data_IF_614928703680
#
_entry.id   IF_614928703680
#
_cell.length_a   1.000
_cell.length_b   1.000
_cell.length_c   1.000
_cell.angle_alpha   90.00
_cell.angle_beta   90.00
_cell.angle_gamma   90.00
#
_symmetry.space_group_name_H-M   'P 1'
#
loop_
_entity.id
_entity.type
_entity.pdbx_description
1 polymer ?
#
# COMPACT_ATOMS: atom_id res chain seq x y z
N UNK A 1 9.53 -23.89 8.52
CA UNK A 1 9.72 -22.66 7.33
C UNK A 1 8.67 -22.50 6.53
N UNK A 2 7.40 -21.75 6.54
CA UNK A 2 6.31 -21.55 5.75
C UNK A 2 6.84 -21.43 4.51
N UNK A 3 5.90 -22.28 3.65
CA UNK A 3 5.91 -22.99 2.11
C UNK A 3 4.78 -22.58 1.13
N UNK A 4 4.85 -22.19 0.11
CA UNK A 4 3.82 -22.18 -0.91
C UNK A 4 3.15 -23.36 -0.86
N UNK A 5 1.53 -22.74 -1.04
CA UNK A 5 0.40 -24.06 -0.78
C UNK A 5 0.45 -25.14 -1.75
N UNK A 6 1.18 -25.25 -2.83
CA UNK A 6 1.33 -25.85 -4.26
C UNK A 6 2.25 -26.92 -3.58
N UNK A 7 3.69 -26.77 -2.70
CA UNK A 7 4.89 -27.05 -2.20
C UNK A 7 4.16 -27.89 -1.22
N UNK A 8 3.57 -27.17 0.19
CA UNK A 8 3.00 -27.81 0.94
C UNK A 8 1.85 -29.13 0.97
N UNK A 9 1.20 -28.80 -0.35
CA UNK A 9 0.10 -29.83 -0.52
C UNK A 9 0.63 -30.79 -1.07
N UNK A 10 1.78 -31.44 -2.57
CA UNK A 10 2.90 -31.93 -2.49
C UNK A 10 3.41 -32.69 -1.28
N UNK A 11 3.93 -32.00 -0.17
CA UNK A 11 4.74 -32.48 0.95
C UNK A 11 4.04 -33.75 1.81
N UNK A 12 2.44 -32.70 1.83
CA UNK A 12 1.71 -33.84 2.33
C UNK A 12 1.05 -34.84 1.56
N UNK A 13 0.99 -34.67 0.44
CA UNK A 13 0.49 -36.15 -0.18
C UNK A 13 1.67 -37.33 0.12
N UNK A 14 3.02 -36.64 -0.15
CA UNK A 14 4.17 -37.44 0.18
C UNK A 14 4.43 -38.15 1.53
N UNK A 15 3.94 -37.56 2.83
CA UNK A 15 3.98 -38.07 3.61
C UNK A 15 3.44 -38.88 4.06
N UNK A 16 1.90 -38.42 4.08
CA UNK A 16 0.59 -39.32 4.09
C UNK A 16 0.01 -40.59 3.05
N UNK A 17 1.12 -40.06 1.92
CA UNK A 17 0.79 -41.71 1.10
C UNK A 17 -0.41 -41.14 0.28
N UNK A 18 -1.54 -40.28 0.54
CA UNK A 18 -2.36 -40.01 0.28
C UNK A 18 -2.72 -39.16 -1.13
N UNK A 19 -3.14 -39.14 -2.73
CA UNK A 19 -3.41 -38.24 -3.31
C UNK A 19 -4.30 -36.53 -2.87
N UNK A 20 -5.15 -37.17 -1.94
CA UNK A 20 -5.83 -35.93 -0.90
C UNK A 20 -5.46 -36.25 0.42
N UNK A 21 -4.49 -35.46 1.00
CA UNK A 21 -3.88 -35.89 2.39
C UNK A 21 -4.82 -35.51 3.29
N UNK A 22 -5.91 -34.30 3.41
CA UNK A 22 -6.75 -33.63 3.85
C UNK A 22 -8.38 -33.68 3.32
N UNK A 23 -9.15 -34.10 3.85
CA UNK A 23 -10.63 -34.56 3.34
C UNK A 23 -11.02 -33.37 3.40
N UNK A 24 -11.95 -32.64 2.40
CA UNK A 24 -12.38 -31.30 2.24
C UNK A 24 -13.63 -31.20 3.45
N UNK A 25 -13.56 -30.42 4.50
CA UNK A 25 -13.92 -30.29 5.99
C UNK A 25 -13.55 -30.89 6.62
N UNK A 26 -12.30 -31.25 6.76
CA UNK A 26 -11.74 -31.86 8.06
C UNK A 26 -11.51 -30.88 9.28
N UNK A 27 -11.02 -29.85 9.07
CA UNK A 27 -10.70 -28.44 9.67
C UNK A 27 -11.73 -27.71 9.92
N UNK A 28 -13.02 -28.00 9.45
CA UNK A 28 -14.39 -27.37 9.35
C UNK A 28 -14.48 -26.81 10.97
N UNK A 29 -14.29 -27.29 12.02
CA UNK A 29 -14.49 -27.26 13.36
C UNK A 29 -13.83 -26.10 13.59
N UNK A 30 -12.37 -26.29 13.34
CA UNK A 30 -10.92 -25.62 13.81
C UNK A 30 -11.73 -23.98 13.26
N UNK A 31 -11.86 -24.14 11.77
CA UNK A 31 -12.42 -22.52 11.32
C UNK A 31 -13.28 -22.12 11.60
N UNK A 32 -14.46 -22.88 12.74
CA UNK A 32 -15.85 -22.23 12.90
C UNK A 32 -15.99 -20.71 13.68
N UNK A 33 -14.50 -20.90 14.58
CA UNK A 33 -14.32 -19.27 15.18
C UNK A 33 -14.39 -18.24 14.58
N UNK A 34 -13.92 -18.50 13.44
CA UNK A 34 -13.08 -17.16 12.40
C UNK A 34 -14.05 -17.21 10.77
N UNK A 35 -15.43 -16.78 11.22
CA UNK A 35 -16.11 -16.36 10.03
C UNK A 35 -15.80 -15.72 8.96
N UNK A 36 -15.14 -14.79 9.34
CA UNK A 36 -14.43 -13.73 8.67
C UNK A 36 -13.81 -14.27 7.63
N UNK A 37 -12.15 -15.07 8.38
CA UNK A 37 -11.60 -15.56 7.83
C UNK A 37 -12.29 -16.95 6.53
N UNK A 38 -13.15 -17.19 6.48
CA UNK A 38 -13.62 -18.29 5.41
C UNK A 38 -14.21 -17.12 4.26
N UNK A 39 -14.43 -16.23 4.67
CA UNK A 39 -14.71 -14.93 3.41
C UNK A 39 -13.71 -14.70 2.27
N UNK A 40 -12.41 -14.10 3.53
CA UNK A 40 -11.28 -13.84 3.02
C UNK A 40 -10.52 -14.67 2.12
N UNK A 41 -10.90 -15.60 2.12
CA UNK A 41 -10.37 -17.20 1.42
C UNK A 41 -10.95 -17.39 -0.04
N UNK A 42 -10.25 -18.04 -1.15
CA UNK A 42 -10.37 -17.97 -2.54
C UNK A 42 -9.73 -19.39 -2.84
N UNK A 43 -10.48 -20.52 -2.91
CA UNK A 43 -9.85 -21.76 -3.38
C UNK A 43 -9.06 -21.79 -4.79
N UNK A 44 -9.47 -20.35 -5.73
CA UNK A 44 -8.87 -20.36 -6.92
C UNK A 44 -7.54 -19.86 -6.80
N UNK A 45 -7.42 -19.07 -6.21
CA UNK A 45 -5.96 -18.64 -5.79
C UNK A 45 -5.09 -19.17 -5.08
N UNK A 46 -5.70 -20.19 -4.45
CA UNK A 46 -4.57 -21.26 -4.00
C UNK A 46 -4.69 -22.77 -4.30
N UNK A 47 -4.59 -22.34 -5.41
CA UNK A 47 -4.51 -23.87 -6.07
C UNK A 47 -5.72 -24.92 -6.29
N UNK A 48 -6.98 -24.91 -5.99
CA UNK A 48 -7.78 -25.76 -5.64
C UNK A 48 -8.16 -26.33 -3.83
N UNK A 49 -6.90 -25.66 -3.23
CA UNK A 49 -7.49 -26.46 -2.25
C UNK A 49 -8.56 -25.59 -1.11
N UNK A 50 -9.00 -26.02 -0.63
CA UNK A 50 -10.29 -25.62 0.42
C UNK A 50 -9.54 -25.29 1.90
N UNK A 51 -9.71 -23.91 2.43
CA UNK A 51 -9.55 -24.12 3.38
C UNK A 51 -9.54 -24.83 5.12
N UNK A 52 -10.80 -25.46 4.56
CA UNK A 52 -10.90 -26.87 5.61
C UNK A 52 -10.12 -27.89 5.23
N UNK A 53 -9.53 -27.86 4.57
CA UNK A 53 -8.29 -28.66 4.66
C UNK A 53 -7.04 -28.31 4.75
N UNK A 54 -7.15 -27.17 5.13
CA UNK A 54 -5.73 -26.29 5.82
C UNK A 54 -5.89 -26.49 7.48
N UNK A 55 -4.84 -27.40 7.91
CA UNK A 55 -4.77 -26.89 9.61
C UNK A 55 -4.37 -25.78 9.84
N UNK A 56 -5.33 -25.16 11.25
CA UNK A 56 -5.20 -23.74 11.51
C UNK A 56 -3.58 -23.35 12.06
N UNK A 57 -2.81 -24.38 12.50
CA UNK A 57 -1.32 -24.65 12.85
C UNK A 57 -0.30 -24.42 11.72
N UNK A 58 -1.19 -24.69 10.40
CA UNK A 58 -0.23 -25.30 9.05
C UNK A 58 1.49 -23.64 8.99
N UNK A 59 2.17 -23.91 8.68
CA UNK A 59 2.90 -23.67 8.03
C UNK A 59 2.73 -23.76 6.87
N UNK A 60 1.72 -23.09 5.93
CA UNK A 60 1.71 -22.47 4.61
C UNK A 60 1.40 -21.20 4.06
N UNK A 61 1.74 -20.55 3.41
CA UNK A 61 1.54 -19.27 2.89
C UNK A 61 0.41 -19.44 1.99
N UNK A 62 -1.31 -18.61 2.21
CA UNK A 62 -2.06 -18.81 1.53
C UNK A 62 -2.33 -17.40 0.94
N UNK A 63 -3.28 -17.23 0.18
CA UNK A 63 -3.58 -15.89 -0.79
C UNK A 63 -4.86 -15.32 0.14
N UNK A 64 -4.91 -14.46 0.56
CA UNK A 64 -6.51 -13.59 1.13
C UNK A 64 -6.53 -12.62 0.44
N UNK A 65 -8.32 -12.52 0.81
CA UNK A 65 -8.74 -11.06 0.39
C UNK A 65 -9.25 -10.28 1.29
N UNK A 66 -8.92 -9.48 1.47
CA UNK A 66 -9.83 -8.12 2.94
C UNK A 66 -10.99 -8.31 2.62
N UNK A 67 -11.71 -7.30 3.59
CA UNK A 67 -12.75 -7.36 2.83
C UNK A 67 -13.21 -5.32 2.26
N UNK A 68 -11.75 -5.08 2.14
CA UNK A 68 -11.98 -3.73 1.76
C UNK A 68 -11.23 -3.88 0.30
N UNK A 69 -10.63 -5.27 -0.24
CA UNK A 69 -10.37 -6.26 -1.73
C UNK A 69 -8.71 -5.93 -1.83
N UNK A 70 -7.95 -6.27 -0.68
CA UNK A 70 -6.85 -6.09 -0.46
C UNK A 70 -6.24 -7.39 -0.61
N UNK A 71 -5.31 -8.00 -1.53
CA UNK A 71 -4.93 -9.51 -1.74
C UNK A 71 -2.98 -9.16 -1.25
N UNK A 72 -2.96 -10.08 -0.17
CA UNK A 72 -1.75 -10.41 0.90
C UNK A 72 -1.49 -12.13 1.07
N UNK A 73 -0.71 -12.34 1.32
CA UNK A 73 -0.26 -13.75 1.59
C UNK A 73 0.70 -13.77 2.49
N UNK A 74 -0.53 -14.68 3.77
CA UNK A 74 0.19 -14.99 4.83
C UNK A 74 -0.39 -16.28 5.22
N UNK A 75 0.40 -16.68 6.58
CA UNK A 75 0.10 -18.15 7.02
C UNK A 75 -1.03 -17.86 7.71
N UNK A 76 -2.20 -19.07 7.99
CA UNK A 76 -3.15 -18.99 9.08
C UNK A 76 -2.80 -18.73 10.11
N UNK A 77 -1.55 -18.62 10.68
CA UNK A 77 -1.34 -17.94 11.95
C UNK A 77 -1.28 -16.59 12.30
N UNK A 78 -0.59 -15.98 11.15
CA UNK A 78 -0.26 -14.83 10.57
C UNK A 78 -1.74 -14.05 10.97
N UNK A 79 -2.22 -14.52 9.87
CA UNK A 79 -3.59 -14.13 9.37
C UNK A 79 -4.60 -13.56 10.84
N UNK A 80 -5.02 -15.25 11.67
CA UNK A 80 -5.75 -15.08 12.71
C UNK A 80 -4.96 -13.81 14.11
N UNK A 81 -3.92 -13.56 13.79
CA UNK A 81 -3.22 -12.59 14.61
C UNK A 81 -3.61 -11.09 14.46
N UNK A 82 -4.10 -10.44 16.07
CA UNK A 82 -5.04 -9.44 15.62
C UNK A 82 -3.25 -8.17 16.37
N UNK A 83 -3.86 -7.24 15.22
CA UNK A 83 -2.52 -6.30 15.79
C UNK A 83 -3.27 -5.68 16.83
N UNK A 84 -3.13 -5.98 18.11
CA UNK A 84 -3.35 -4.87 19.10
C UNK A 84 -4.94 -4.32 19.02
N UNK A 85 -4.91 -3.20 20.12
CA UNK A 85 -6.16 -2.92 20.55
C UNK A 85 -7.33 -1.26 19.45
N UNK A 86 -6.52 -1.75 18.43
CA UNK A 86 -6.88 -0.32 17.64
C UNK A 86 -8.24 -0.90 16.90
N UNK A 87 -8.95 -0.10 16.92
CA UNK A 87 -10.08 0.28 16.21
C UNK A 87 -11.00 -0.44 14.60
N UNK A 88 -10.66 -1.24 14.50
CA UNK A 88 -11.77 -1.82 13.59
C UNK A 88 -11.65 -3.30 13.96
N UNK A 89 -13.24 -3.93 13.15
CA UNK A 89 -13.83 -5.41 13.55
C UNK A 89 -13.10 -6.43 12.54
N UNK A 90 -12.86 -5.72 11.62
CA UNK A 90 -12.11 -6.72 10.70
C UNK A 90 -10.81 -6.86 10.71
N UNK A 91 -11.06 -8.37 10.19
CA UNK A 91 -9.66 -9.71 10.68
C UNK A 91 -8.59 -9.05 10.22
N UNK A 92 -7.59 -9.35 10.26
CA UNK A 92 -5.75 -8.80 9.81
C UNK A 92 -5.79 -8.59 8.12
N UNK A 93 -5.35 -7.50 7.88
CA UNK A 93 -4.93 -7.17 6.41
C UNK A 93 -3.67 -6.50 6.64
N UNK A 94 -2.42 -6.61 6.14
CA UNK A 94 -0.84 -5.64 6.06
C UNK A 94 -1.57 -4.48 6.22
N UNK A 95 -2.22 -3.99 4.38
CA UNK A 95 -2.62 -2.96 4.43
C UNK A 95 -3.42 -1.99 4.99
N UNK A 96 -4.78 -2.87 5.30
CA UNK A 96 -5.67 -2.14 6.39
C UNK A 96 -4.93 -1.73 7.17
N UNK A 97 -3.86 -2.43 7.88
CA UNK A 97 -3.53 -2.20 9.60
C UNK A 97 -2.66 -0.92 9.04
N UNK A 98 -1.84 -0.69 8.19
CA UNK A 98 -0.75 0.20 7.75
C UNK A 98 -1.76 1.76 7.51
N UNK A 99 -3.26 1.57 6.85
CA UNK A 99 -3.65 2.44 6.64
C UNK A 99 -4.79 2.86 7.99
N UNK A 100 -5.19 2.07 9.23
CA UNK A 100 -5.86 2.16 10.40
C UNK A 100 -4.72 2.51 11.58
N UNK A 101 -3.19 2.49 11.55
CA UNK A 101 -2.93 3.10 12.47
C UNK A 101 -2.90 4.40 12.15
N UNK A 102 -2.84 5.05 13.20
CA UNK A 102 -3.53 7.03 13.94
C UNK A 102 -2.17 7.05 13.41
N UNK A 103 -2.22 7.77 12.18
CA UNK A 103 -1.09 9.03 11.91
C UNK A 103 -0.60 9.60 13.18
N UNK A 104 0.39 9.65 13.88
CA UNK A 104 1.11 10.44 14.67
C UNK A 104 1.41 11.66 14.17
N UNK A 105 0.60 12.39 14.03
CA UNK A 105 1.29 13.85 13.42
C UNK A 105 2.90 14.33 13.94
N UNK A 106 3.19 14.96 12.60
CA UNK A 106 4.36 15.46 13.06
C UNK A 106 4.03 16.20 14.48
N UNK A 107 4.97 16.22 15.35
CA UNK A 107 5.30 17.16 16.23
C UNK A 107 5.95 18.43 15.75
N UNK A 108 5.66 19.26 15.44
CA UNK A 108 6.06 20.40 14.69
C UNK A 108 7.11 20.85 15.78
N UNK A 109 8.76 21.21 14.83
CA UNK A 109 9.23 21.92 15.51
C UNK A 109 8.92 23.09 16.00
N UNK A 110 9.59 23.82 17.53
CA UNK A 110 9.50 25.08 18.12
C UNK A 110 9.51 26.22 17.41
N UNK A 111 9.91 26.37 15.82
CA UNK A 111 10.53 27.25 14.92
C UNK A 111 9.92 27.20 13.98
N UNK A 112 8.34 26.51 13.73
CA UNK A 112 7.32 26.49 12.58
C UNK A 112 7.01 28.12 12.03
N UNK A 113 7.28 28.69 11.16
CA UNK A 113 6.71 29.90 10.72
C UNK A 113 5.55 29.70 10.51
N UNK A 114 4.56 31.07 11.32
CA UNK A 114 3.62 31.54 11.30
C UNK A 114 2.93 31.88 10.29
N UNK A 115 3.80 32.43 9.19
CA UNK A 115 3.48 32.27 7.46
C UNK A 115 3.06 30.88 6.57
N UNK A 116 3.72 29.51 7.52
CA UNK A 116 3.22 28.75 6.56
C UNK A 116 2.07 27.66 7.44
N UNK A 117 0.90 27.63 7.03
CA UNK A 117 -0.20 26.70 7.14
C UNK A 117 0.09 25.84 7.59
N UNK A 118 -0.21 25.24 9.27
CA UNK A 118 0.18 24.05 9.78
C UNK A 118 -0.67 23.18 9.28
N UNK A 119 0.25 22.35 8.54
CA UNK A 119 -0.65 21.05 7.39
C UNK A 119 -1.93 20.73 8.71
N UNK A 120 -2.78 20.58 7.40
CA UNK A 120 -4.27 20.70 8.30
C UNK A 120 -4.43 18.79 8.25
N UNK A 121 -5.09 18.15 9.41
CA UNK A 121 -5.50 17.09 8.86
C UNK A 121 -6.65 16.89 8.50
N UNK A 122 -6.52 16.47 7.62
CA UNK A 122 -7.74 15.77 6.61
C UNK A 122 -8.64 15.15 7.28
N UNK A 123 -9.68 15.92 8.38
CA UNK A 123 -10.91 15.73 8.50
C UNK A 123 -11.37 14.88 7.49
N UNK A 124 -11.53 13.89 7.44
CA UNK A 124 -12.70 13.01 6.16
C UNK A 124 -13.66 13.75 6.89
N UNK A 125 -14.47 14.36 5.91
CA UNK A 125 -15.76 15.18 6.46
C UNK A 125 -16.84 13.67 6.68
N UNK A 126 -17.00 13.74 8.15
CA UNK A 126 -17.80 12.64 8.48
C UNK A 126 -19.19 12.84 7.38
N UNK A 127 -19.43 12.02 6.29
CA UNK A 127 -20.39 12.85 5.44
C UNK A 127 -20.70 11.41 4.72
N UNK A 128 -20.72 10.11 5.12
CA UNK A 128 -21.89 9.34 4.52
C UNK A 128 -23.25 10.36 4.94
N UNK A 129 -23.89 10.79 4.69
CA UNK A 129 -25.27 11.35 4.76
C UNK A 129 -26.24 9.73 4.39
N UNK A 130 -26.13 8.98 5.30
CA UNK A 130 -27.25 8.02 5.58
C UNK A 130 -28.30 8.83 5.34
N UNK A 131 -29.32 8.76 4.24
CA UNK A 131 -30.53 8.84 4.65
C UNK A 131 -31.09 9.13 6.01
N UNK A 132 -32.18 9.93 6.35
CA UNK A 132 -32.41 9.81 7.91
C UNK A 132 -33.02 8.54 8.48
N UNK A 133 -32.98 7.60 9.55
CA UNK A 133 -33.81 6.28 9.48
C UNK A 133 -35.14 6.92 10.07
N UNK A 134 -36.08 6.16 9.61
CA UNK A 134 -37.47 6.22 9.91
C UNK A 134 -37.47 6.02 11.01
N UNK A 135 -38.67 6.80 12.08
CA UNK A 135 -38.63 6.84 13.83
C UNK A 135 -39.08 5.32 13.78
N UNK A 136 -38.49 4.59 14.36
CA UNK A 136 -39.16 3.15 15.22
C UNK A 136 -39.16 3.53 16.78
N UNK A 137 -40.58 3.14 16.33
CA UNK A 137 -41.43 3.34 17.90
C UNK A 137 -40.88 2.30 19.29
N UNK A 138 -41.17 2.49 20.33
CA UNK A 138 -40.48 1.79 21.57
C UNK A 138 -41.62 0.71 21.82
N UNK A 139 -40.66 -0.40 23.06
CA UNK A 139 -41.24 -0.07 24.12
C UNK A 139 -39.28 -0.61 25.24
N UNK A 140 -39.36 -0.56 26.48
CA UNK A 140 -38.57 -0.39 27.35
C UNK A 140 -37.78 -1.47 27.85
N UNK A 141 -36.80 -1.50 28.85
CA UNK A 141 -36.37 -2.25 29.66
C UNK A 141 -35.10 -2.01 30.32
N UNK A 142 -34.65 -1.91 31.09
CA UNK A 142 -34.17 -2.23 32.91
C UNK A 142 -32.40 -1.69 32.63
N UNK A 143 -32.76 -0.70 33.63
CA UNK A 143 -31.41 0.09 34.24
C UNK A 143 -30.55 -0.97 34.76
N UNK A 144 -29.42 -1.56 34.82
CA UNK A 144 -28.15 -1.48 36.15
C UNK A 144 -27.03 -1.07 35.75
N UNK A 145 -26.87 0.16 36.79
CA UNK A 145 -25.50 0.99 36.95
C UNK A 145 -24.67 -0.60 38.04
N UNK A 146 -23.26 -0.40 37.59
CA UNK A 146 -22.34 -0.85 38.74
C UNK A 146 -21.17 -0.12 38.44
N UNK A 147 -20.65 0.64 39.70
CA UNK A 147 -19.34 0.57 39.72
C UNK A 147 -18.49 -0.05 40.17
N UNK A 148 -17.70 -0.22 39.70
CA UNK A 148 -15.84 -0.97 40.80
C UNK A 148 -14.82 -0.56 40.53
N UNK A 149 -14.26 0.42 41.58
CA UNK A 149 -13.06 0.14 42.13
C UNK A 149 -11.92 -0.35 41.36
N UNK A 150 -10.85 0.47 41.20
CA UNK A 150 -9.48 -0.12 41.43
C UNK A 150 -9.06 -0.77 42.43
N UNK A 151 -8.59 -1.97 42.34
CA UNK A 151 -7.46 -2.61 43.62
C UNK A 151 -6.37 -3.12 42.51
N UNK A 152 -5.16 -2.19 43.20
CA UNK A 152 -3.97 -2.55 42.59
C UNK A 152 -3.31 -3.34 44.13
N UNK A 153 -2.97 -4.56 43.73
CA UNK A 153 -1.95 -5.71 44.83
C UNK A 153 -0.46 -5.42 43.72
N UNK A 154 0.95 -5.36 44.50
CA UNK A 154 2.40 -5.33 43.70
C UNK A 154 2.18 -7.25 43.94
N UNK A 155 3.47 -7.50 43.28
CA UNK A 155 4.05 -8.71 43.23
C UNK A 155 5.45 -8.88 42.75
N UNK A 156 6.14 -8.44 44.40
CA UNK A 156 7.81 -8.59 44.05
C UNK A 156 8.72 -9.06 43.03
N UNK A 157 10.04 -8.73 43.00
CA UNK A 157 10.38 -9.31 41.61
C UNK A 157 11.28 -11.12 41.66
N UNK A 158 12.02 -11.18 40.25
CA UNK A 158 13.13 -11.88 40.58
C UNK A 158 13.91 -11.59 39.09
N UNK A 159 14.90 -11.65 39.22
CA UNK A 159 15.98 -11.51 38.75
C UNK A 159 15.96 -12.02 37.11
N UNK A 160 17.21 -11.31 36.44
CA UNK A 160 18.27 -11.31 35.58
C UNK A 160 18.20 -11.90 34.19
N UNK A 161 17.63 -10.61 33.09
CA UNK A 161 18.07 -10.88 32.08
C UNK A 161 18.45 -9.19 31.35
N UNK A 162 19.96 -9.49 30.86
CA UNK A 162 20.16 -8.15 30.20
C UNK A 162 19.56 -7.30 29.18
N UNK A 163 19.12 -6.36 28.83
CA UNK A 163 19.00 -6.20 27.88
C UNK A 163 19.83 -5.84 26.72
N UNK A 164 20.07 -6.49 25.78
CA UNK A 164 20.70 -6.57 24.49
C UNK A 164 20.58 -5.12 24.18
N UNK A 165 21.19 -3.98 24.20
CA UNK A 165 21.44 -3.01 24.08
C UNK A 165 21.05 -3.26 22.38
N UNK A 166 19.82 -2.60 21.62
CA UNK A 166 19.59 -2.10 19.93
C UNK A 166 20.81 -1.24 19.85
N UNK A 167 21.67 -1.58 19.26
CA UNK A 167 22.05 -0.60 18.25
C UNK A 167 21.57 1.09 18.20
N UNK A 168 21.91 1.75 18.53
CA UNK A 168 21.85 2.93 18.52
C UNK A 168 21.73 3.33 16.98
N UNK A 169 20.08 3.60 15.76
CA UNK A 169 20.20 3.46 14.67
C UNK A 169 20.43 5.39 14.84
N UNK A 170 22.19 5.94 13.76
CA UNK A 170 22.48 7.12 13.55
C UNK A 170 21.18 7.74 12.97
N UNK A 171 20.52 9.31 13.85
CA UNK A 171 19.20 9.58 13.46
C UNK A 171 19.81 10.35 12.12
N UNK A 172 19.17 9.92 10.82
CA UNK A 172 19.20 10.18 9.37
C UNK A 172 18.68 11.62 9.60
N UNK A 173 19.44 12.73 9.00
CA UNK A 173 19.26 13.85 9.06
C UNK A 173 18.68 14.46 7.82
N UNK A 174 17.43 14.56 7.59
CA UNK A 174 16.31 14.77 6.34
C UNK A 174 16.73 16.20 5.75
N UNK A 175 16.74 16.18 4.20
CA UNK A 175 17.19 17.24 3.82
C UNK A 175 16.13 18.51 4.42
N UNK A 176 17.05 19.83 4.39
CA UNK A 176 15.92 21.00 4.40
C UNK A 176 15.70 21.66 3.19
N UNK A 177 16.45 21.25 2.26
CA UNK A 177 15.87 22.12 1.00
C UNK A 177 14.40 21.80 0.51
N UNK A 178 13.85 20.64 0.37
CA UNK A 178 12.51 20.48 0.42
C UNK A 178 11.67 21.16 0.59
N UNK A 179 10.78 22.12 -0.25
CA UNK A 179 9.79 23.99 0.44
C UNK A 179 8.87 22.99 1.10
N UNK A 180 8.25 23.81 2.30
CA UNK A 180 7.15 23.40 2.96
C UNK A 180 5.67 23.43 2.27
N UNK A 181 5.51 22.50 1.57
CA UNK A 181 4.32 22.51 0.58
C UNK A 181 2.96 21.56 1.61
N UNK A 182 2.32 21.35 0.90
CA UNK A 182 1.00 20.56 1.16
C UNK A 182 0.77 19.22 0.64
N UNK A 183 0.90 18.09 1.82
CA UNK A 183 1.02 16.65 1.07
C UNK A 183 0.37 16.41 -0.35
N UNK A 184 0.73 15.83 -1.18
CA UNK A 184 1.15 15.71 -2.62
C UNK A 184 0.92 16.76 -3.22
N UNK A 185 1.37 17.87 -3.30
CA UNK A 185 1.98 19.10 -4.19
C UNK A 185 3.08 18.72 -4.80
N UNK A 186 2.51 19.04 -6.07
CA UNK A 186 3.98 19.10 -7.26
C UNK A 186 4.37 20.05 -6.90
N UNK A 187 5.44 20.38 -7.53
CA UNK A 187 6.98 21.38 -7.67
C UNK A 187 7.97 21.43 -8.15
N UNK A 188 8.82 22.28 -8.57
CA UNK A 188 9.85 21.81 -9.33
C UNK A 188 11.31 21.74 -8.13
N UNK A 189 11.72 21.15 -8.06
CA UNK A 189 12.51 20.78 -6.71
C UNK A 189 14.03 21.10 -7.58
N UNK A 190 14.45 21.54 -6.73
CA UNK A 190 16.57 21.49 -6.33
C UNK A 190 17.07 20.75 -6.09
N UNK A 191 16.67 19.57 -5.07
CA UNK A 191 17.12 18.48 -5.18
C UNK A 191 16.98 17.32 -6.17
N UNK A 192 15.98 17.66 -7.38
CA UNK A 192 15.59 16.14 -8.12
C UNK A 192 16.92 16.34 -8.94
N UNK A 193 17.14 15.08 -9.13
CA UNK A 193 18.14 14.33 -10.12
C UNK A 193 18.00 15.35 -11.39
N UNK A 194 18.96 15.53 -11.97
CA UNK A 194 18.66 16.38 -13.36
C UNK A 194 18.37 15.03 -14.14
N UNK A 195 17.34 15.52 -15.14
CA UNK A 195 16.31 14.82 -16.34
C UNK A 195 17.55 13.44 -16.85
N UNK A 196 17.83 12.33 -16.45
CA UNK A 196 19.24 11.68 -16.66
C UNK A 196 19.21 11.06 -17.95
N UNK A 197 17.92 11.26 -19.09
CA UNK A 197 18.33 10.42 -20.39
C UNK A 197 17.35 11.54 -21.22
N UNK A 198 17.77 11.35 -22.65
CA UNK A 198 17.18 11.63 -23.66
C UNK A 198 15.67 10.99 -24.24
N UNK A 199 15.87 9.89 -23.76
CA UNK A 199 14.32 9.25 -23.45
C UNK A 199 13.52 10.20 -22.70
N UNK A 200 13.30 10.41 -21.32
CA UNK A 200 12.56 11.12 -20.90
C UNK A 200 12.72 12.38 -21.63
N UNK A 201 13.39 13.24 -22.19
CA UNK A 201 12.91 14.29 -22.73
C UNK A 201 11.83 14.23 -24.38
N UNK A 202 12.21 12.90 -24.70
CA UNK A 202 11.41 12.26 -25.34
C UNK A 202 9.98 12.21 -25.64
N UNK A 203 9.66 11.17 -24.17
CA UNK A 203 8.53 11.08 -23.65
C UNK A 203 7.87 12.73 -23.26
N UNK A 204 8.93 13.41 -23.19
CA UNK A 204 7.83 14.97 -22.57
C UNK A 204 7.68 15.61 -23.61
N UNK A 205 8.20 15.57 -24.44
CA UNK A 205 8.13 16.38 -26.10
C UNK A 205 7.00 16.00 -26.66
N UNK A 206 6.92 14.39 -27.18
CA UNK A 206 5.79 13.89 -27.62
C UNK A 206 3.99 13.91 -27.07
N UNK A 207 4.81 14.24 -25.22
CA UNK A 207 3.21 14.23 -24.71
C UNK A 207 3.02 15.72 -24.94
N UNK A 208 4.02 16.84 -24.74
CA UNK A 208 3.57 18.07 -24.60
C UNK A 208 2.78 18.68 -26.22
N UNK A 209 3.21 17.73 -27.33
CA UNK A 209 2.43 18.03 -28.68
C UNK A 209 1.02 17.51 -28.48
N UNK A 210 1.26 16.93 -28.02
CA UNK A 210 -0.45 16.37 -27.83
C UNK A 210 -1.36 16.80 -26.92
N UNK A 211 -0.48 17.52 -25.50
CA UNK A 211 -1.53 17.92 -24.74
C UNK A 211 -1.00 18.76 -23.71
N UNK A 212 -2.11 19.60 -23.52
CA UNK A 212 -1.01 21.08 -22.83
C UNK A 212 -1.52 21.16 -21.46
N UNK A 213 -0.54 19.80 -20.79
CA UNK A 213 -0.37 19.77 -19.54
C UNK A 213 0.91 20.39 -18.71
N UNK A 214 0.77 21.03 -17.50
CA UNK A 214 1.82 21.44 -16.93
C UNK A 214 3.16 20.59 -16.64
N UNK A 215 4.40 20.49 -17.52
CA UNK A 215 5.82 19.84 -17.26
C UNK A 215 6.60 20.49 -16.64
N UNK A 216 6.67 21.25 -15.87
CA UNK A 216 7.94 22.19 -15.19
C UNK A 216 7.92 21.25 -13.71
N UNK A 217 7.24 20.83 -13.37
CA UNK A 217 7.51 19.97 -12.18
C UNK A 217 8.19 18.84 -12.24
N UNK A 218 8.94 18.41 -11.27
CA UNK A 218 10.04 17.62 -10.68
C UNK A 218 9.93 16.90 -9.66
N UNK A 219 9.18 17.02 -8.96
CA UNK A 219 8.35 16.34 -7.46
C UNK A 219 7.51 16.73 -7.43
N UNK A 220 7.24 15.51 -5.97
CA UNK A 220 5.77 15.41 -5.52
C UNK A 220 6.35 15.33 -3.63
N UNK A 221 5.71 15.84 -2.91
CA UNK A 221 5.61 16.27 -1.71
C UNK A 221 4.96 14.93 -1.13
N UNK A 222 6.09 14.64 -0.30
CA UNK A 222 5.79 12.92 0.62
C UNK A 222 5.18 13.01 1.98
N UNK A 223 4.08 12.76 2.45
CA UNK A 223 3.51 12.74 4.08
C UNK A 223 4.79 12.00 4.98
N UNK A 224 5.96 11.02 4.15
CA UNK A 224 6.91 10.60 4.68
C UNK A 224 8.18 10.69 4.28
N UNK A 225 9.37 10.44 4.87
CA UNK A 225 10.58 10.15 4.25
C UNK A 225 10.40 9.19 3.43
N UNK A 226 11.26 9.22 2.17
CA UNK A 226 11.55 8.55 1.32
C UNK A 226 13.15 8.69 1.12
N UNK A 227 14.51 7.80 1.48
CA UNK A 227 14.96 8.19 2.27
C UNK A 227 15.35 9.56 2.71
N UNK A 228 16.64 10.19 2.46
CA UNK A 228 16.47 11.53 3.02
C UNK A 228 15.89 12.95 2.54
N UNK A 229 15.20 11.97 1.60
CA UNK A 229 13.99 13.23 1.22
C UNK A 229 12.58 13.09 1.53
N UNK A 230 11.95 14.44 1.73
CA UNK A 230 9.74 13.86 1.74
C UNK A 230 9.12 14.33 0.62
N UNK A 231 10.15 14.14 -0.57
CA UNK A 231 9.69 14.33 -1.76
C UNK A 231 10.10 12.87 -2.15
N UNK A 232 9.42 12.64 -4.07
CA UNK A 232 9.63 12.15 -4.68
C UNK A 232 9.85 12.63 -6.05
N UNK A 233 10.63 12.13 -6.80
CA UNK A 233 10.97 12.06 -7.70
C UNK A 233 10.38 11.63 -9.15
N UNK A 234 9.73 11.11 -9.42
CA UNK A 234 8.46 10.65 -10.52
C UNK A 234 9.68 11.23 -11.95
N UNK A 235 10.08 10.61 -12.88
CA UNK A 235 10.31 11.37 -14.55
C UNK A 235 9.76 11.77 -15.43
N UNK A 236 8.48 11.66 -15.13
CA UNK A 236 6.98 12.93 -15.68
C UNK A 236 6.46 13.18 -14.97
N UNK A 237 5.99 14.48 -14.38
CA UNK A 237 4.57 14.28 -13.35
C UNK A 237 3.10 14.75 -13.94
N UNK A 238 2.45 14.76 -14.14
CA UNK A 238 0.79 15.52 -15.08
C UNK A 238 -0.03 15.86 -13.67
N UNK A 239 0.13 17.05 -13.15
CA UNK A 239 -0.30 17.90 -11.68
C UNK A 239 -1.70 17.69 -12.42
N UNK A 240 -2.57 18.18 -13.26
CA UNK A 240 -3.84 18.16 -13.47
C UNK A 240 -4.16 16.57 -13.29
N UNK A 241 -3.78 15.50 -13.83
CA UNK A 241 -4.45 14.21 -13.88
C UNK A 241 -3.91 13.66 -12.24
N UNK A 242 -3.04 14.04 -11.33
CA UNK A 242 -2.34 13.89 -10.24
C UNK A 242 -1.91 12.31 -10.65
N UNK A 243 -1.17 12.33 -11.71
CA UNK A 243 -0.70 11.16 -12.69
C UNK A 243 0.89 11.20 -12.64
N UNK A 244 1.91 10.70 -12.02
CA UNK A 244 3.43 10.20 -12.06
C UNK A 244 3.35 9.07 -13.08
N UNK A 245 4.84 9.29 -13.82
CA UNK A 245 5.10 8.38 -15.10
C UNK A 245 6.20 8.63 -14.67
N UNK A 246 6.53 6.84 -15.10
CA UNK A 246 7.81 6.67 -14.47
C UNK A 246 8.31 5.33 -15.90
N UNK A 247 9.32 5.95 -16.98
CA UNK A 247 10.12 4.67 -17.95
C UNK A 247 11.44 4.12 -16.97
N UNK A 248 10.84 2.98 -17.18
CA UNK A 248 12.18 2.09 -16.55
C UNK A 248 12.29 1.06 -17.78
N UNK A 249 13.57 1.76 -17.86
CA UNK A 249 14.08 0.16 -18.76
C UNK A 249 15.61 -0.59 -17.51
N UNK A 250 16.20 -1.64 -18.64
CA UNK A 250 16.92 -2.94 -18.15
C UNK A 250 18.14 -2.02 -18.20
N UNK A 251 18.58 -0.70 -18.51
CA UNK A 251 19.43 -0.12 -18.28
C UNK A 251 20.75 -0.32 -19.04
N UNK A 252 22.05 -0.13 -19.02
CA UNK A 252 23.16 -1.08 -19.81
C UNK A 252 23.83 -1.95 -19.41
N UNK A 253 23.43 -2.38 -17.96
CA UNK A 253 24.29 -4.01 -17.48
C UNK A 253 22.82 -4.63 -17.09
N UNK A 254 21.65 -4.85 -17.44
CA UNK A 254 20.91 -5.44 -17.34
C UNK A 254 20.54 -5.85 -16.03
N UNK A 255 20.91 -4.79 -15.01
CA UNK A 255 20.11 -5.39 -13.07
C UNK A 255 19.43 -3.72 -13.08
N UNK A 256 19.31 -3.31 -13.50
CA UNK A 256 17.92 -1.96 -13.31
C UNK A 256 16.69 -2.83 -13.20
N UNK A 257 15.89 -2.22 -11.87
CA UNK A 257 14.39 -3.21 -11.81
C UNK A 257 14.68 -4.47 -11.49
N UNK A 258 15.55 -5.73 -11.18
CA UNK A 258 15.58 -6.43 -10.87
C UNK A 258 15.69 -6.75 -8.88
N UNK A 259 14.87 -7.83 -8.09
CA UNK A 259 15.75 -7.49 -6.73
C UNK A 259 15.43 -6.52 -6.10
N UNK A 260 16.13 -6.50 -4.83
CA UNK A 260 16.09 -5.48 -4.14
C UNK A 260 15.76 -3.77 -4.65
N UNK A 261 15.64 -2.91 -5.78
CA UNK A 261 15.34 -2.19 -6.34
C UNK A 261 14.21 -2.35 -6.53
N UNK A 262 13.43 -3.15 -6.97
CA UNK A 262 12.09 -3.42 -7.08
C UNK A 262 11.01 -3.08 -5.88
N UNK A 263 11.78 -3.31 -4.53
CA UNK A 263 11.10 -3.50 -3.65
C UNK A 263 11.08 -1.68 -3.41
N UNK A 264 12.51 -1.05 -3.58
CA UNK A 264 12.26 0.37 -3.24
C UNK A 264 11.45 1.19 -4.48
N UNK A 265 10.97 0.53 -5.66
CA UNK A 265 10.31 0.77 -6.31
C UNK A 265 8.88 0.75 -6.16
N UNK A 266 8.29 -0.13 -5.67
CA UNK A 266 7.48 -0.41 -5.03
C UNK A 266 6.95 0.61 -3.48
N UNK A 267 8.21 0.79 -3.23
CA UNK A 267 8.30 1.54 -1.92
C UNK A 267 7.95 3.15 -2.20
N UNK A 268 8.66 3.58 -3.53
CA UNK A 268 8.40 5.09 -4.14
C UNK A 268 6.87 4.82 -4.34
N UNK A 269 6.10 4.22 -5.31
CA UNK A 269 5.11 3.59 -5.78
C UNK A 269 3.97 4.00 -4.62
N UNK A 270 3.84 3.84 -3.50
CA UNK A 270 3.43 3.56 -1.90
C UNK A 270 2.97 5.04 -1.42
N UNK A 271 4.27 5.46 -1.17
CA UNK A 271 4.93 6.59 -0.76
C UNK A 271 4.08 7.68 -1.51
N UNK A 272 4.41 7.92 -3.22
CA UNK A 272 3.36 8.80 -4.27
C UNK A 272 1.73 8.65 -3.99
N UNK A 273 1.28 6.88 -4.36
CA UNK A 273 0.07 6.69 -4.09
C UNK A 273 -0.73 7.42 -2.64
N UNK A 274 0.38 7.16 -1.50
CA UNK A 274 -0.35 7.54 -0.35
C UNK A 274 -0.77 9.01 0.08
N UNK A 275 0.15 9.88 -0.73
CA UNK A 275 -0.34 11.33 -1.15
C UNK A 275 -1.18 11.77 -2.05
N UNK A 276 -1.90 10.77 -2.70
CA UNK A 276 -3.57 11.17 -3.29
C UNK A 276 -3.05 11.03 -5.26
N UNK A 277 -1.54 10.28 -5.38
CA UNK A 277 -1.12 10.11 -6.83
C UNK A 277 -1.12 9.06 -7.32
N UNK A 278 -1.57 8.74 -8.77
CA UNK A 278 -1.23 7.36 -9.35
C UNK A 278 0.16 7.30 -10.16
N UNK A 279 0.60 6.07 -10.14
CA UNK A 279 1.83 6.01 -10.80
C UNK A 279 1.26 5.00 -11.83
N UNK A 280 2.31 5.33 -12.81
CA UNK A 280 1.60 4.85 -14.65
C UNK A 280 3.37 3.98 -14.59
N UNK A 281 3.89 3.08 -14.83
CA UNK A 281 4.94 2.80 -15.29
C UNK A 281 5.02 2.19 -16.74
N UNK A 282 5.83 3.07 -17.44
CA UNK A 282 6.42 2.69 -18.90
C UNK A 282 7.99 1.64 -18.93
N UNK A 283 7.41 0.51 -18.81
CA UNK A 283 8.55 -0.93 -18.87
C UNK A 283 9.13 -1.31 -20.31
N UNK A 284 10.35 -0.89 -20.45
CA UNK A 284 11.17 -0.98 -21.47
C UNK A 284 11.73 -2.87 -21.28
N UNK A 285 11.81 -3.44 -22.64
CA UNK A 285 12.27 -4.90 -22.65
C UNK A 285 11.87 -5.63 -22.08
N UNK A 286 12.12 -7.02 -20.98
CA UNK A 286 11.51 -8.03 -20.11
C UNK A 286 11.12 -7.79 -18.89
N UNK A 287 11.04 -6.61 -18.98
CA UNK A 287 10.32 -6.16 -17.50
C UNK A 287 8.99 -6.83 -17.15
N UNK A 288 8.75 -7.06 -15.99
CA UNK A 288 7.03 -7.71 -15.90
C UNK A 288 6.69 -6.11 -15.36
N UNK A 289 5.21 -6.22 -15.87
CA UNK A 289 4.23 -5.19 -14.71
C UNK A 289 4.27 -5.32 -13.80
N UNK A 290 4.11 -4.29 -12.82
CA UNK A 290 3.97 -4.01 -11.40
C UNK A 290 2.67 -3.45 -11.17
N UNK A 291 1.68 -3.09 -11.45
CA UNK A 291 0.38 -2.20 -11.76
C UNK A 291 -0.56 -2.50 -12.89
N UNK A 292 -1.80 -2.24 -12.65
CA UNK A 292 -2.61 -2.76 -13.68
C UNK A 292 -2.56 -1.46 -14.91
N UNK A 293 -1.89 -0.51 -14.73
CA UNK A 293 -1.98 0.41 -15.56
C UNK A 293 -0.64 0.60 -16.27
N UNK A 294 0.05 -0.36 -15.93
CA UNK A 294 1.76 -0.44 -16.40
C UNK A 294 1.54 -0.83 -18.11
N UNK A 295 2.72 -0.01 -18.91
CA UNK A 295 2.34 -0.52 -20.20
C UNK A 295 3.81 -0.95 -20.73
N UNK A 296 3.91 -2.09 -20.84
CA UNK A 296 5.08 -2.98 -21.39
C UNK A 296 5.35 -2.34 -23.00
N UNK A 297 6.13 -2.26 -23.19
CA UNK A 297 7.16 -1.67 -24.70
C UNK A 297 8.29 -1.66 -25.19
N UNK A 298 8.46 -2.02 -26.05
CA UNK A 298 10.26 -2.19 -26.81
C UNK A 298 10.56 -0.66 -26.71
N UNK A 299 9.83 0.01 -26.79
CA UNK A 299 10.75 1.49 -26.59
C UNK A 299 9.16 2.99 -26.68
N UNK A 300 10.18 4.24 -26.92
CA UNK A 300 9.44 5.51 -27.01
C UNK A 300 8.65 4.99 -28.48
N UNK A 301 7.61 5.48 -28.65
CA UNK A 301 6.51 5.36 -30.09
C UNK A 301 5.95 6.15 -30.01
N UNK A 302 5.11 6.92 -31.04
CA UNK A 302 4.10 7.48 -31.49
C UNK A 302 2.54 6.82 -30.80
N UNK A 303 3.23 5.36 -30.90
CA UNK A 303 2.13 4.42 -30.62
C UNK A 303 2.06 4.06 -29.23
N UNK A 304 3.18 3.92 -28.53
CA UNK A 304 3.59 4.20 -26.89
C UNK A 304 2.61 5.28 -26.44
N UNK A 305 2.83 6.45 -26.99
CA UNK A 305 1.77 7.97 -26.30
C UNK A 305 0.16 7.93 -26.62
N UNK A 306 0.21 6.67 -28.05
CA UNK A 306 -1.41 6.56 -27.76
C UNK A 306 -1.77 5.44 -26.42
N UNK A 307 -1.42 4.59 -26.26
CA UNK A 307 -1.63 3.97 -25.55
C UNK A 307 -1.82 4.20 -23.72
N UNK A 308 -0.59 5.10 -23.83
CA UNK A 308 -0.42 6.19 -22.69
C UNK A 308 -1.48 7.13 -22.10
N UNK A 309 -1.87 7.33 -23.59
CA UNK A 309 -3.30 8.65 -23.33
C UNK A 309 -4.32 7.82 -23.16
N UNK A 310 -4.38 6.33 -23.94
CA UNK A 310 -5.81 5.63 -23.18
C UNK A 310 -6.20 5.37 -21.90
N UNK A 311 -4.31 5.01 -21.63
CA UNK A 311 -4.55 4.40 -19.62
C UNK A 311 -4.20 5.63 -19.13
N UNK A 312 -4.45 7.24 -19.09
CA UNK A 312 -4.82 8.17 -18.85
C UNK A 312 -6.47 8.43 -18.90
N UNK A 313 -7.23 8.19 -19.77
CA UNK A 313 -8.29 8.17 -19.88
C UNK A 313 -8.80 6.89 -19.22
N UNK A 314 -8.55 5.89 -18.99
CA UNK A 314 -9.25 4.95 -18.32
C UNK A 314 -9.06 5.28 -16.83
N UNK A 315 -8.06 5.87 -16.30
CA UNK A 315 -7.27 6.34 -14.98
C UNK A 315 -8.31 7.65 -14.75
N UNK A 316 -8.54 8.08 -15.30
CA UNK A 316 -9.29 9.87 -15.03
C UNK A 316 -10.67 9.98 -15.56
N UNK A 317 -11.09 9.18 -16.03
CA UNK A 317 -11.95 9.74 -17.83
C UNK A 317 -11.63 10.26 -18.63
N UNK A 318 -12.22 9.84 -19.66
CA UNK A 318 -12.00 10.59 -21.47
C UNK A 318 -12.07 11.86 -21.33
N UNK A 319 -13.67 12.29 -20.63
CA UNK A 319 -13.84 14.06 -20.77
C UNK A 319 -12.70 14.86 -20.24
N UNK A 320 -12.10 14.45 -18.87
CA UNK A 320 -11.05 15.32 -18.14
C UNK A 320 -9.99 15.21 -18.57
N UNK A 321 -9.44 13.78 -19.36
CA UNK A 321 -8.16 14.17 -20.21
C UNK A 321 -8.09 14.70 -21.57
N UNK A 322 -9.13 14.31 -22.53
CA UNK A 322 -9.71 15.04 -23.59
C UNK A 322 -9.53 16.80 -23.78
N UNK A 323 -10.17 17.09 -22.46
CA UNK A 323 -10.26 18.70 -22.09
C UNK A 323 -8.40 19.33 -22.21
N UNK A 324 -7.45 18.86 -22.13
CA UNK A 324 -6.10 18.82 -22.08
C UNK A 324 -5.68 18.76 -23.54
N UNK A 325 -6.34 18.15 -24.72
CA UNK A 325 -5.78 17.78 -25.96
C UNK A 325 -5.80 18.59 -26.66
N UNK A 326 -4.70 18.60 -27.54
CA UNK A 326 -4.11 19.91 -28.63
C UNK A 326 -5.04 19.76 -29.79
#
# INVERSE_FOLDING_TARGET
MAEPVDAWWRRRQWSRGEAVPYAVGQFRADWAPYPVLIRQYHPDWNHGVVLTQVPPAAEVLLTWECDVGHVFVATPSEQRSRPGRERRRSVWCPECAVQAQPQRWPVLPSDWPQAVPVPQRVVRSAGRQTLPAAPVRGVPGGAVASSRSRSRRPVAGSAGGAPRRSAQSVPRTICPKTPRLPSGESFTSVCAPATASAVEAELRGMLSERFAFTYDHSAIRLDRPFFDHVEAWPDIILPELRVAIEYDSTGRHGLEHVGPRQETDRKKDRAVRAVGWEVVRIRTGRLPALGPHDLQVSGISGRTVDRLADTLRDLRGALFVDAYAR
#
